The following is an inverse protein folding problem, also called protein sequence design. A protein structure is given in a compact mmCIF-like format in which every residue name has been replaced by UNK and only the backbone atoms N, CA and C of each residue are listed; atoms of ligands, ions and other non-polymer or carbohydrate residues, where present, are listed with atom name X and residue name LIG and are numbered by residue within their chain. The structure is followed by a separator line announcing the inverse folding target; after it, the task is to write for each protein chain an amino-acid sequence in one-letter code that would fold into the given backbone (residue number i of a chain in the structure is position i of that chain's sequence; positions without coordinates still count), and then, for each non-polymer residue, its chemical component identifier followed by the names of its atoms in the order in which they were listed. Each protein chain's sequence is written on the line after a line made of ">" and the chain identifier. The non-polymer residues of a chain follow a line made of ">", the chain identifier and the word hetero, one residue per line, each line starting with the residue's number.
data_IF_242806264107
#
_entry.id   IF_242806264107
#
_cell.length_a   1.000
_cell.length_b   1.000
_cell.length_c   1.000
_cell.angle_alpha   90.00
_cell.angle_beta   90.00
_cell.angle_gamma   90.00
#
_symmetry.space_group_name_H-M   'P 1'
#
loop_
_entity.id
_entity.type
_entity.pdbx_description
1 polymer ?
#
# COMPACT_ATOMS: atom_id res chain seq x y z
N UNK A 1 -2.30 -4.90 -20.37
CA UNK A 1 -2.90 -4.57 -21.48
C UNK A 1 -4.21 -3.84 -21.01
N UNK A 2 -4.45 -2.69 -21.43
CA UNK A 2 -5.70 -1.52 -21.32
C UNK A 2 -6.88 -2.18 -21.88
N UNK A 3 -7.90 -1.26 -21.69
CA UNK A 3 -9.19 -1.93 -22.42
C UNK A 3 -9.08 -0.91 -23.93
N UNK A 4 -9.81 -1.39 -25.12
CA UNK A 4 -10.02 -0.59 -26.14
C UNK A 4 -10.38 0.92 -26.12
N UNK A 5 -10.07 1.57 -26.99
CA UNK A 5 -10.22 3.34 -26.70
C UNK A 5 -11.44 3.47 -26.67
N UNK A 6 -12.13 3.21 -27.56
CA UNK A 6 -13.48 3.07 -27.91
C UNK A 6 -14.61 2.47 -26.93
N UNK A 7 -14.06 1.74 -26.19
CA UNK A 7 -15.43 1.39 -24.47
C UNK A 7 -14.93 2.12 -23.14
N UNK A 8 -14.48 3.15 -23.46
CA UNK A 8 -13.84 3.95 -22.09
C UNK A 8 -12.99 3.27 -21.06
N UNK A 9 -12.52 4.25 -19.79
CA UNK A 9 -12.44 3.54 -18.63
C UNK A 9 -13.27 2.92 -18.14
N UNK A 10 -12.88 1.62 -17.47
CA UNK A 10 -13.92 1.36 -16.92
C UNK A 10 -14.39 1.63 -15.35
N UNK A 11 -14.89 2.56 -14.93
CA UNK A 11 -15.01 2.64 -13.63
C UNK A 11 -16.54 1.90 -13.06
N UNK A 12 -16.07 1.51 -11.43
CA UNK A 12 -16.88 0.86 -10.86
C UNK A 12 -18.27 1.95 -10.03
N UNK A 13 -19.65 2.26 -10.21
CA UNK A 13 -20.42 3.16 -9.89
C UNK A 13 -20.88 2.97 -8.09
N UNK A 14 -20.39 1.53 -8.06
CA UNK A 14 -20.73 1.29 -6.40
C UNK A 14 -19.39 2.21 -5.74
N UNK A 15 -18.23 2.01 -6.45
CA UNK A 15 -16.79 2.64 -5.96
C UNK A 15 -17.38 3.89 -5.63
N UNK A 16 -17.21 4.49 -6.62
CA UNK A 16 -17.39 6.24 -6.49
C UNK A 16 -18.72 6.85 -6.04
N UNK A 17 -20.16 5.60 -5.65
CA UNK A 17 -20.93 6.28 -4.60
C UNK A 17 -20.73 6.25 -3.00
N UNK A 18 -19.46 5.31 -3.32
CA UNK A 18 -19.04 5.37 -1.93
C UNK A 18 -17.66 6.31 -1.54
N UNK A 19 -17.81 7.11 -2.40
CA UNK A 19 -16.35 8.39 -2.26
C UNK A 19 -16.93 9.45 -2.30
N UNK A 20 -18.14 9.80 -3.23
CA UNK A 20 -19.23 11.00 -3.26
C UNK A 20 -19.44 11.57 -1.85
N UNK A 21 -18.90 12.92 -2.13
CA UNK A 21 -19.06 13.51 -0.99
C UNK A 21 -18.42 13.37 0.61
N UNK A 22 -17.60 12.34 0.78
CA UNK A 22 -16.92 11.96 1.97
C UNK A 22 -15.33 12.82 1.55
N UNK A 23 -14.75 12.95 2.40
CA UNK A 23 -13.22 13.58 2.51
C UNK A 23 -12.53 12.04 2.76
N UNK A 24 -10.94 12.10 2.18
CA UNK A 24 -9.95 11.24 2.22
C UNK A 24 -9.55 11.07 3.46
N UNK A 25 -9.19 12.46 4.30
CA UNK A 25 -8.47 12.15 5.39
C UNK A 25 -9.67 11.73 6.87
N UNK A 26 -10.85 11.66 6.80
CA UNK A 26 -11.80 11.14 7.47
C UNK A 26 -12.72 9.97 7.59
N UNK A 27 -12.35 9.31 5.90
CA UNK A 27 -13.18 8.15 5.27
C UNK A 27 -12.43 6.79 5.64
N UNK A 28 -12.63 5.69 6.46
CA UNK A 28 -12.24 4.85 6.89
C UNK A 28 -11.73 4.30 5.64
N UNK A 29 -10.70 2.89 5.42
CA UNK A 29 -10.49 2.14 4.65
C UNK A 29 -11.88 1.51 3.71
N UNK A 30 -11.87 1.79 2.57
CA UNK A 30 -13.18 1.27 1.48
C UNK A 30 -13.16 -0.19 0.95
N UNK A 31 -13.50 -0.91 1.68
CA UNK A 31 -13.60 -2.26 1.03
C UNK A 31 -13.70 -2.46 -0.51
N UNK A 32 -13.12 -2.65 -1.44
CA UNK A 32 -13.49 -3.35 -3.03
C UNK A 32 -13.16 -4.91 -2.98
N UNK A 33 -13.94 -5.66 -4.20
CA UNK A 33 -13.16 -6.85 -4.80
C UNK A 33 -13.19 -6.35 -6.16
N UNK A 34 -13.98 -5.03 -6.43
CA UNK A 34 -13.48 -5.21 -8.08
C UNK A 34 -12.35 -4.57 -8.21
N UNK A 35 -11.38 -5.54 -8.70
CA UNK A 35 -9.57 -5.23 -9.08
C UNK A 35 -9.76 -4.46 -10.12
N UNK A 36 -10.97 -4.70 -11.35
CA UNK A 36 -10.99 -4.35 -12.77
C UNK A 36 -11.28 -2.81 -12.74
N UNK A 37 -11.77 -2.29 -11.71
CA UNK A 37 -11.77 -0.95 -11.39
C UNK A 37 -10.44 -0.16 -12.32
N UNK A 38 -10.49 1.22 -12.78
CA UNK A 38 -9.18 1.86 -13.29
C UNK A 38 -9.91 3.08 -11.85
N UNK A 39 -8.68 3.54 -11.57
CA UNK A 39 -8.55 4.73 -10.28
C UNK A 39 -8.44 6.05 -11.20
N UNK A 40 -9.95 6.69 -10.50
CA UNK A 40 -10.26 7.70 -11.08
C UNK A 40 -9.34 8.68 -10.07
N UNK A 41 -9.08 10.22 -10.85
CA UNK A 41 -8.52 11.78 -9.66
C UNK A 41 -9.26 11.71 -8.66
N UNK A 42 -10.78 11.24 -8.61
CA UNK A 42 -11.41 11.85 -7.35
C UNK A 42 -11.21 10.60 -6.75
N UNK A 43 -10.85 9.78 -6.70
CA UNK A 43 -9.63 8.63 -5.75
C UNK A 43 -8.68 8.63 -4.70
N UNK A 44 -7.92 9.93 -5.16
CA UNK A 44 -7.24 10.51 -5.04
C UNK A 44 -6.87 10.52 -3.13
N UNK A 45 -5.95 9.96 -2.08
CA UNK A 45 -6.07 10.31 -0.87
C UNK A 45 -6.61 9.67 -0.44
N UNK A 46 -7.76 8.37 -0.64
CA UNK A 46 -8.15 7.67 -0.08
C UNK A 46 -7.86 6.20 -0.16
N UNK A 47 -8.06 5.42 1.25
CA UNK A 47 -7.26 4.07 1.06
C UNK A 47 -8.33 3.22 1.04
N UNK A 48 -8.03 2.44 -0.35
CA UNK A 48 -8.96 1.06 -0.45
C UNK A 48 -8.50 -0.27 0.03
N UNK A 49 -8.83 -1.19 0.68
CA UNK A 49 -8.95 -2.21 0.76
C UNK A 49 -9.37 -3.03 -0.59
N UNK A 50 -8.15 -3.76 -1.21
CA UNK A 50 -8.29 -4.34 -2.70
C UNK A 50 -7.94 -5.92 -2.06
N UNK A 51 -9.34 -6.52 -2.38
CA UNK A 51 -9.45 -7.88 -1.80
C UNK A 51 -8.18 -8.64 -3.41
N UNK A 52 -7.51 -9.71 -2.43
CA UNK A 52 -6.19 -10.18 -2.66
C UNK A 52 -6.86 -11.88 -3.40
N UNK A 53 -8.01 -12.65 -2.77
CA UNK A 53 -8.29 -14.05 -2.56
C UNK A 53 -8.41 -14.37 -1.50
N UNK A 54 -7.94 -13.76 -0.51
CA UNK A 54 -7.72 -13.69 1.02
C UNK A 54 -7.90 -13.05 1.96
N UNK A 55 -7.47 -11.90 1.96
CA UNK A 55 -7.15 -10.88 2.84
C UNK A 55 -7.86 -9.16 1.90
N UNK A 56 -8.05 -8.27 2.68
CA UNK A 56 -8.17 -7.09 1.78
C UNK A 56 -6.74 -6.26 2.28
N UNK A 57 -5.92 -6.00 0.76
CA UNK A 57 -4.98 -5.19 1.02
C UNK A 57 -4.99 -4.05 1.05
N UNK A 58 -4.14 -3.07 2.13
CA UNK A 58 -4.73 -1.41 2.18
C UNK A 58 -3.77 -1.07 0.84
N UNK A 59 -4.51 0.11 0.17
CA UNK A 59 -3.86 0.59 -0.84
C UNK A 59 -4.52 2.35 -0.68
N UNK A 60 -2.89 2.91 -0.28
CA UNK A 60 -3.91 4.46 -0.40
C UNK A 60 -3.13 5.13 -1.73
N UNK A 61 -4.39 5.34 -2.60
CA UNK A 61 -3.88 6.04 -3.52
C UNK A 61 -3.06 7.15 -3.69
N UNK A 62 -2.12 7.63 -4.75
CA UNK A 62 -1.47 8.54 -5.34
C UNK A 62 -1.70 9.13 -6.90
N UNK A 63 -1.21 9.97 -6.91
CA UNK A 63 -1.34 10.53 -8.48
C UNK A 63 -0.96 9.84 -9.40
N UNK A 64 0.31 9.08 -9.03
CA UNK A 64 1.12 8.43 -10.13
C UNK A 64 -0.01 7.40 -10.31
N UNK A 65 -1.00 6.57 -9.68
CA UNK A 65 -1.51 5.24 -9.56
C UNK A 65 -2.61 5.53 -10.50
N UNK A 66 -3.01 6.75 -11.02
CA UNK A 66 -4.41 7.52 -12.14
C UNK A 66 -4.22 6.45 -13.36
N UNK A 67 -5.48 6.02 -14.18
CA UNK A 67 -5.47 5.67 -14.63
C UNK A 67 -4.88 4.28 -14.87
N UNK A 68 -4.57 3.26 -13.87
CA UNK A 68 -4.13 2.22 -13.68
C UNK A 68 -5.02 1.66 -12.71
N UNK A 69 -5.35 -0.04 -12.60
CA UNK A 69 -6.26 -0.58 -12.22
C UNK A 69 -5.90 -0.92 -10.45
N UNK A 70 -6.90 -0.79 -9.74
CA UNK A 70 -6.74 -1.54 -7.86
C UNK A 70 -6.00 -2.77 -8.03
N UNK A 71 -6.53 -3.30 -9.20
CA UNK A 71 -5.60 -5.13 -8.84
C UNK A 71 -4.15 -5.20 -9.04
N UNK A 72 -3.70 -3.81 -9.78
CA UNK A 72 -2.35 -3.78 -9.97
C UNK A 72 -1.36 -3.79 -8.49
N UNK A 73 -2.42 -3.31 -7.25
CA UNK A 73 -1.38 -2.81 -6.62
C UNK A 73 -1.92 -3.92 -5.10
N UNK A 74 -2.49 -5.15 -5.83
CA UNK A 74 -2.83 -5.78 -4.91
C UNK A 74 -2.35 -7.85 -5.21
N UNK A 75 -1.20 -7.96 -4.60
CA UNK A 75 -1.01 -9.23 -5.59
C UNK A 75 -1.40 -10.63 -4.83
N UNK A 76 -1.86 -11.30 -5.82
CA UNK A 76 -2.95 -12.65 -5.70
C UNK A 76 -1.99 -13.59 -5.08
N UNK A 77 -0.80 -13.54 -5.62
CA UNK A 77 0.16 -14.98 -5.25
C UNK A 77 1.12 -14.22 -4.55
N UNK A 78 1.52 -15.35 -3.69
CA UNK A 78 3.05 -14.88 -2.75
C UNK A 78 4.40 -15.36 -3.55
N UNK A 79 5.32 -15.00 -4.13
CA UNK A 79 6.15 -15.35 -5.18
C UNK A 79 7.10 -15.77 -3.81
N UNK A 80 7.37 -17.26 -4.14
CA UNK A 80 8.34 -18.00 -3.56
C UNK A 80 9.61 -18.23 -4.16
N UNK A 81 10.79 -17.80 -4.71
CA UNK A 81 11.48 -17.74 -4.96
C UNK A 81 12.24 -19.70 -4.95
N UNK A 82 12.82 -20.29 -5.96
CA UNK A 82 13.68 -21.51 -6.00
C UNK A 82 14.60 -20.88 -5.71
N UNK A 83 15.15 -20.15 -4.51
CA UNK A 83 16.78 -19.83 -3.96
C UNK A 83 17.32 -21.55 -2.84
N UNK A 84 18.47 -22.11 -3.00
CA UNK A 84 18.51 -22.81 -2.31
C UNK A 84 19.49 -22.23 -1.14
N UNK A 85 19.61 -23.01 -0.37
CA UNK A 85 19.85 -22.42 1.59
C UNK A 85 20.65 -21.16 1.69
N UNK A 86 21.58 -20.94 1.00
CA UNK A 86 22.58 -19.64 0.67
C UNK A 86 21.41 -19.03 0.36
N UNK A 87 20.79 -18.58 -0.01
CA UNK A 87 20.55 -17.21 -0.99
C UNK A 87 19.04 -17.03 0.36
N UNK A 88 18.51 -17.65 0.80
CA UNK A 88 17.65 -17.37 1.96
C UNK A 88 18.50 -17.20 3.41
N UNK A 89 19.77 -17.39 3.49
CA UNK A 89 20.80 -17.11 4.44
C UNK A 89 21.31 -15.76 4.23
N UNK A 90 21.73 -15.31 2.73
CA UNK A 90 21.72 -14.12 2.63
C UNK A 90 20.52 -13.31 2.84
N UNK A 91 19.33 -13.25 2.33
CA UNK A 91 18.10 -12.55 2.70
C UNK A 91 17.83 -12.44 4.02
N UNK A 92 17.81 -13.66 4.68
CA UNK A 92 18.07 -13.17 6.27
C UNK A 92 18.79 -12.18 7.01
N UNK A 93 20.39 -12.45 6.56
CA UNK A 93 21.43 -11.85 6.74
C UNK A 93 20.76 -10.40 6.86
N UNK A 94 20.55 -9.53 5.36
CA UNK A 94 20.48 -8.36 5.14
C UNK A 94 18.79 -8.15 6.05
N UNK A 95 17.61 -8.94 6.03
CA UNK A 95 16.74 -8.43 7.25
C UNK A 95 17.38 -7.99 8.25
N UNK A 96 18.35 -8.78 8.84
CA UNK A 96 18.50 -9.21 10.19
C UNK A 96 19.04 -7.56 10.51
N UNK A 97 20.69 -7.02 9.50
CA UNK A 97 20.58 -6.20 9.24
C UNK A 97 19.86 -4.84 9.32
N UNK A 98 18.86 -5.10 8.48
CA UNK A 98 18.10 -4.34 8.49
C UNK A 98 17.07 -3.82 9.70
N UNK A 99 17.20 -4.74 10.37
CA UNK A 99 16.17 -4.52 11.48
C UNK A 99 16.88 -4.14 12.42
N UNK A 100 18.56 -4.38 12.45
CA UNK A 100 19.15 -3.69 13.63
C UNK A 100 19.56 -2.67 13.00
N UNK A 101 19.73 -1.67 12.02
CA UNK A 101 19.36 -0.30 11.49
C UNK A 101 18.39 0.46 11.76
N UNK A 102 17.40 -0.28 11.67
CA UNK A 102 15.84 0.26 12.13
C UNK A 102 15.75 0.34 13.68
N UNK A 103 16.75 -0.56 14.47
CA UNK A 103 16.37 -0.31 16.19
C UNK A 103 17.20 0.41 16.06
N UNK A 104 18.58 0.70 15.51
CA UNK A 104 19.67 1.63 15.69
C UNK A 104 18.84 3.00 15.73
N UNK A 105 17.88 3.42 14.71
CA UNK A 105 17.28 4.87 14.01
C UNK A 105 16.49 5.18 14.98
N UNK A 106 16.17 4.24 16.02
CA UNK A 106 14.83 4.10 16.97
C UNK A 106 15.32 4.41 18.39
N UNK A 107 16.19 4.05 18.78
CA UNK A 107 17.14 4.40 19.80
C UNK A 107 17.92 5.33 19.89
N UNK A 108 18.16 5.88 18.45
CA UNK A 108 18.78 7.10 18.45
C UNK A 108 17.83 8.08 18.95
N UNK A 109 16.43 8.03 19.02
CA UNK A 109 15.42 8.98 18.31
C UNK A 109 14.81 8.85 19.82
N UNK A 110 14.97 8.06 20.56
CA UNK A 110 14.31 7.82 22.09
C UNK A 110 16.09 8.65 22.58
N UNK A 111 17.15 8.69 22.40
CA UNK A 111 18.11 9.27 23.22
C UNK A 111 18.21 10.43 23.53
N UNK A 112 17.70 11.14 22.41
CA UNK A 112 17.75 12.96 22.15
C UNK A 112 16.17 13.36 22.85
N UNK A 113 15.39 12.61 23.45
CA UNK A 113 14.37 12.94 24.10
C UNK A 113 14.59 13.40 25.67
N UNK A 114 15.53 12.10 26.41
CA UNK A 114 15.88 12.35 27.48
C UNK A 114 17.19 12.92 27.81
N UNK A 115 17.51 13.57 26.71
CA UNK A 115 18.88 14.35 27.19
C UNK A 115 18.22 16.01 27.25
N UNK A 116 17.44 16.36 27.12
CA UNK A 116 16.91 17.92 27.19
C UNK A 116 15.87 18.23 28.68
N UNK A 117 16.25 17.55 29.39
CA UNK A 117 15.20 17.81 30.48
C UNK A 117 16.31 17.61 31.74
N UNK A 118 17.48 17.93 31.57
CA UNK A 118 18.06 17.80 32.99
C UNK A 118 19.45 18.65 32.59
N UNK A 119 19.07 20.20 32.40
CA UNK A 119 19.35 20.87 32.76
C UNK A 119 18.79 22.28 32.99
N UNK A 120 18.70 23.30 34.32
CA UNK A 120 18.37 24.53 35.24
C UNK A 120 16.46 24.80 35.37
#
# INVERSE_FOLDING_TARGET
>A
MSRSIKKGIYLDERLLKKIAGKNPLNTPMIKTWTRAAVISPEMLGFTFGVYNGKVHVEVLVTEDMVGHRLGEFSPTKKFTKHGGKMQKELEQKKQEAEINAAKGAKEASAGAADSKGAKK
#
